data_IF_560315347662
#
_entry.id   IF_560315347662
#
_cell.length_a   1.000
_cell.length_b   1.000
_cell.length_c   1.000
_cell.angle_alpha   90.00
_cell.angle_beta   90.00
_cell.angle_gamma   90.00
#
_symmetry.space_group_name_H-M   'P 1'
#
loop_
_entity.id
_entity.type
_entity.pdbx_description
1 polymer ?
#
# COMPACT_ATOMS: atom_id res chain seq x y z
N UNK A 1 -4.13 21.65 0.23
CA UNK A 1 -2.83 20.29 0.44
C UNK A 1 -3.53 19.20 0.51
N UNK A 2 -3.92 17.96 -0.59
CA UNK A 2 -4.34 16.72 -0.18
C UNK A 2 -3.88 15.82 0.57
N UNK A 3 -4.42 16.03 2.02
CA UNK A 3 -3.82 15.22 3.43
C UNK A 3 -5.10 14.04 2.99
N UNK A 4 -3.88 12.56 1.96
CA UNK A 4 -4.27 11.78 2.20
C UNK A 4 -4.02 11.02 3.24
N UNK A 5 -4.66 10.40 4.12
CA UNK A 5 -4.80 9.54 5.21
C UNK A 5 -3.75 8.38 4.97
N UNK A 6 -3.33 7.90 6.14
CA UNK A 6 -3.01 6.60 5.65
C UNK A 6 -3.80 5.05 5.40
N UNK A 7 -5.21 5.59 5.85
CA UNK A 7 -5.98 4.48 5.66
C UNK A 7 -6.21 4.75 4.33
N UNK A 8 -6.43 5.82 3.89
CA UNK A 8 -6.73 5.82 2.18
C UNK A 8 -5.37 5.17 1.19
N UNK A 9 -3.98 5.45 1.78
CA UNK A 9 -3.28 5.06 1.03
C UNK A 9 -3.15 2.89 0.96
N UNK A 10 -3.40 2.88 2.30
CA UNK A 10 -3.91 1.22 2.59
C UNK A 10 -5.30 0.84 1.89
N UNK A 11 -5.92 1.29 1.70
CA UNK A 11 -6.86 1.26 1.22
C UNK A 11 -6.62 0.68 -0.91
N UNK A 12 -5.88 1.53 -1.43
CA UNK A 12 -5.37 2.02 -2.66
C UNK A 12 -4.54 0.43 -2.78
N UNK A 13 -3.30 0.45 -1.70
CA UNK A 13 -2.52 -0.90 -2.00
C UNK A 13 -2.84 -1.94 -1.79
N UNK A 14 -4.06 -2.50 -0.92
CA UNK A 14 -5.73 -3.61 -0.60
C UNK A 14 -5.90 -3.28 -2.19
N UNK A 15 -6.36 -2.77 -2.49
CA UNK A 15 -6.92 -2.66 -4.06
C UNK A 15 -5.97 -3.54 -5.05
N UNK A 16 -4.38 -2.81 -5.23
CA UNK A 16 -3.63 -3.76 -5.89
C UNK A 16 -3.47 -4.77 -5.49
N UNK A 17 -2.96 -5.00 -3.77
CA UNK A 17 -2.79 -6.49 -3.94
C UNK A 17 -3.43 -7.19 -4.02
N UNK A 18 -5.14 -7.51 -4.09
CA UNK A 18 -6.15 -7.62 -4.45
C UNK A 18 -5.63 -8.24 -6.01
N UNK A 19 -5.70 -7.14 -6.53
CA UNK A 19 -5.65 -7.20 -7.95
C UNK A 19 -4.33 -8.14 -8.25
N UNK A 20 -3.26 -8.62 -7.97
CA UNK A 20 -2.47 -9.13 -8.05
C UNK A 20 -1.18 -7.83 -8.63
N UNK A 21 -1.39 -6.96 -8.51
CA UNK A 21 -1.07 -5.47 -9.47
C UNK A 21 0.08 -5.57 -8.14
N UNK A 22 0.92 -6.06 -7.82
CA UNK A 22 2.54 -5.94 -6.99
C UNK A 22 3.00 -4.53 -7.47
N UNK A 23 3.45 -4.21 -8.38
CA UNK A 23 4.43 -2.89 -8.77
C UNK A 23 3.71 -2.13 -8.51
N UNK A 24 2.32 -1.86 -8.83
CA UNK A 24 1.33 -0.84 -8.24
C UNK A 24 1.51 -0.44 -6.67
N UNK A 25 1.54 -1.45 -6.67
CA UNK A 25 1.06 -1.40 -4.65
C UNK A 25 2.53 -0.87 -4.31
N UNK A 26 3.69 -1.41 -4.57
CA UNK A 26 5.01 -1.12 -4.23
C UNK A 26 5.41 0.43 -4.38
N UNK A 27 4.63 0.83 -5.62
CA UNK A 27 5.58 2.21 -5.98
C UNK A 27 4.24 3.13 -5.25
N UNK A 28 3.55 3.03 -4.57
CA UNK A 28 2.56 3.55 -3.88
C UNK A 28 3.16 3.55 -2.54
N UNK A 29 3.18 2.33 -2.28
CA UNK A 29 4.50 2.59 -0.74
C UNK A 29 5.47 2.87 -0.75
N UNK A 30 5.80 3.14 -1.75
CA UNK A 30 7.21 4.30 -1.80
C UNK A 30 6.88 5.73 -1.99
N UNK A 31 5.95 5.69 -2.91
CA UNK A 31 5.42 7.36 -1.93
C UNK A 31 4.91 7.69 -1.06
N UNK A 32 4.85 6.82 -0.36
CA UNK A 32 3.95 7.08 1.02
C UNK A 32 5.27 7.49 2.21
N UNK A 33 5.19 9.21 2.63
CA UNK A 33 5.62 9.91 3.12
C UNK A 33 5.84 9.29 4.58
N UNK A 34 4.31 8.49 5.05
CA UNK A 34 4.38 8.07 6.92
C UNK A 34 3.89 6.61 6.47
N UNK A 35 4.99 5.71 6.90
CA UNK A 35 4.48 4.43 6.48
C UNK A 35 3.82 3.90 8.19
N UNK A 36 2.78 2.46 8.31
CA UNK A 36 2.64 2.27 9.46
C UNK A 36 2.75 0.90 9.36
N UNK A 37 2.24 0.21 10.12
CA UNK A 37 2.34 -1.52 10.33
C UNK A 37 1.51 -1.97 9.09
N UNK A 38 0.18 -1.30 8.99
CA UNK A 38 -0.65 -1.57 8.24
C UNK A 38 -0.15 -1.69 6.60
N UNK A 39 -0.03 -0.64 6.56
CA UNK A 39 0.62 -0.46 5.06
C UNK A 39 2.10 -1.68 4.94
N UNK A 40 2.65 -2.05 5.84
CA UNK A 40 4.27 -2.58 6.02
C UNK A 40 3.13 -4.20 5.50
N UNK A 41 2.15 -4.33 6.62
CA UNK A 41 1.54 -5.63 6.40
C UNK A 41 0.90 -6.10 4.95
N UNK A 42 0.38 -5.21 3.99
CA UNK A 42 0.01 -5.17 3.22
C UNK A 42 1.15 -5.46 1.94
N UNK A 43 2.27 -5.12 2.07
CA UNK A 43 3.75 -5.64 1.58
C UNK A 43 3.76 -6.89 1.45
N UNK A 44 3.61 -7.16 2.75
CA UNK A 44 4.31 -8.60 2.84
C UNK A 44 3.49 -9.56 2.75
N UNK A 45 2.36 -9.63 2.65
CA UNK A 45 1.32 -10.10 2.28
C UNK A 45 1.03 -10.37 0.94
N UNK A 46 1.87 -9.29 -0.04
CA UNK A 46 1.86 -9.40 -1.40
C UNK A 46 3.23 -10.03 -1.85
N UNK A 47 3.83 -10.39 -1.04
CA UNK A 47 5.68 -10.82 -1.46
C UNK A 47 5.71 -12.54 -0.64
N UNK A 48 4.49 -12.89 0.07
CA UNK A 48 4.57 -14.02 0.76
C UNK A 48 3.74 -15.21 -0.11
N UNK A 49 3.35 -14.42 -1.25
CA UNK A 49 1.75 -15.43 -1.91
C UNK A 49 3.00 -15.90 -2.89
#
# INVERSE_FOLDING_TARGET
>A
MKHRNIVTWNSMITGFVKRREMAKARNLFDEMPERDVVSWSLMTISGYI
#
